data_IF_681474438218
#
_entry.id   IF_681474438218
#
_cell.length_a   1.000
_cell.length_b   1.000
_cell.length_c   1.000
_cell.angle_alpha   90.00
_cell.angle_beta   90.00
_cell.angle_gamma   90.00
#
_symmetry.space_group_name_H-M   'P 1'
#
loop_
_entity.id
_entity.type
_entity.pdbx_description
1 polymer ?
#
# COMPACT_ATOMS: atom_id res chain seq x y z
N UNK A 1 17.75 5.72 -22.75
CA UNK A 1 17.21 4.18 -22.58
C UNK A 1 18.37 2.90 -22.47
N UNK A 2 19.47 2.91 -22.46
CA UNK A 2 20.15 1.96 -22.15
C UNK A 2 20.43 2.31 -20.77
N UNK A 3 20.83 3.00 -19.80
CA UNK A 3 20.70 3.43 -18.20
C UNK A 3 19.47 2.91 -17.45
N UNK A 4 18.34 3.39 -18.30
CA UNK A 4 17.11 2.89 -17.33
C UNK A 4 16.71 1.33 -17.58
N UNK A 5 16.83 1.21 -18.90
CA UNK A 5 16.90 -1.02 -18.69
C UNK A 5 17.73 -1.35 -17.99
N UNK A 6 19.42 -0.82 -17.86
CA UNK A 6 20.13 -1.60 -16.61
C UNK A 6 19.29 -1.48 -15.14
N UNK A 7 18.80 -0.55 -15.09
CA UNK A 7 18.13 0.21 -13.36
C UNK A 7 17.36 -0.91 -13.34
N UNK A 8 16.30 -1.11 -14.55
CA UNK A 8 15.30 -2.26 -14.42
C UNK A 8 15.83 -3.48 -14.19
N UNK A 9 16.99 -3.85 -15.25
CA UNK A 9 18.09 -5.40 -14.52
C UNK A 9 18.04 -5.14 -13.13
N UNK A 10 18.58 -4.27 -12.47
CA UNK A 10 18.97 -4.06 -11.08
C UNK A 10 18.26 -4.64 -10.19
N UNK A 11 17.32 -3.96 -10.40
CA UNK A 11 16.00 -3.90 -9.48
C UNK A 11 15.36 -5.08 -9.51
N UNK A 12 15.31 -5.55 -10.50
CA UNK A 12 14.28 -6.94 -10.70
C UNK A 12 15.57 -7.96 -10.18
N UNK A 13 16.34 -7.91 -10.57
CA UNK A 13 17.70 -8.68 -9.90
C UNK A 13 18.25 -8.86 -8.56
N UNK A 14 17.38 -8.19 -8.00
CA UNK A 14 17.89 -7.65 -6.44
C UNK A 14 15.82 -8.44 -5.75
N UNK A 15 16.12 -9.38 -5.28
CA UNK A 15 14.69 -10.09 -4.58
C UNK A 15 14.51 -9.17 -3.16
N UNK A 16 12.83 -9.07 -3.12
CA UNK A 16 12.98 -7.88 -1.81
C UNK A 16 11.40 -8.49 -1.56
N UNK A 17 11.06 -9.57 -1.32
CA UNK A 17 9.70 -10.03 -0.97
C UNK A 17 8.62 -9.83 0.50
N UNK A 18 8.18 -9.55 0.29
CA UNK A 18 7.35 -9.21 1.85
C UNK A 18 6.15 -9.86 1.98
N UNK A 19 6.42 -10.79 3.27
CA UNK A 19 5.26 -11.97 3.50
C UNK A 19 5.27 -11.99 4.57
N UNK A 20 3.80 -12.45 5.40
CA UNK A 20 3.86 -12.79 6.65
C UNK A 20 4.19 -14.47 6.90
N UNK A 21 4.76 -14.85 5.93
CA UNK A 21 5.43 -16.25 6.41
C UNK A 21 6.57 -16.14 5.81
N UNK A 22 7.35 -16.42 7.52
CA UNK A 22 8.74 -16.29 7.28
C UNK A 22 9.65 -16.98 6.38
N UNK A 23 9.21 -18.08 5.83
CA UNK A 23 10.01 -18.90 4.56
C UNK A 23 9.75 -18.06 3.30
N UNK A 24 9.37 -17.09 2.97
CA UNK A 24 8.68 -16.27 1.56
C UNK A 24 9.40 -14.80 2.17
N UNK A 25 9.96 -14.52 3.54
CA UNK A 25 9.71 -13.18 3.66
C UNK A 25 11.63 -13.07 3.29
N UNK A 26 12.18 -12.05 2.62
CA UNK A 26 13.07 -11.54 2.47
C UNK A 26 13.52 -10.13 2.73
N UNK A 27 15.33 -9.53 2.99
CA UNK A 27 15.12 -8.14 3.27
C UNK A 27 15.29 -7.43 1.93
N UNK A 28 14.46 -5.91 1.87
CA UNK A 28 14.82 -5.29 0.77
C UNK A 28 16.35 -4.15 0.78
N UNK A 29 16.95 -4.84 1.65
CA UNK A 29 18.39 -4.08 1.69
C UNK A 29 19.22 -3.99 0.68
N UNK A 30 19.23 -5.11 -0.45
CA UNK A 30 19.83 -4.98 -1.76
C UNK A 30 18.98 -3.67 -2.38
N UNK A 31 17.62 -3.46 -2.83
CA UNK A 31 16.93 -2.71 -3.50
C UNK A 31 17.25 -0.82 -3.13
N UNK A 32 17.71 -1.06 -1.62
CA UNK A 32 17.75 0.51 -1.13
C UNK A 32 19.63 0.73 -1.30
N UNK A 33 19.73 -0.36 -0.93
CA UNK A 33 21.44 -0.06 -1.33
C UNK A 33 21.53 0.34 -2.85
N UNK A 34 21.14 -0.24 -3.82
CA UNK A 34 20.88 0.25 -5.52
C UNK A 34 20.62 1.59 -5.13
N UNK A 35 19.21 1.86 -4.86
CA UNK A 35 18.88 3.06 -4.70
C UNK A 35 20.05 4.21 -4.10
N UNK A 36 20.39 4.20 -3.26
CA UNK A 36 21.35 4.73 -2.72
C UNK A 36 22.62 5.23 -3.38
N UNK A 37 22.80 4.11 -4.53
CA UNK A 37 24.05 4.24 -5.24
C UNK A 37 24.04 5.05 -6.26
N UNK A 38 22.71 5.10 -6.47
CA UNK A 38 22.62 6.23 -8.15
C UNK A 38 21.96 7.46 -7.65
N UNK A 39 21.46 7.54 -6.64
CA UNK A 39 20.81 8.99 -5.88
C UNK A 39 22.17 9.54 -5.33
N UNK A 40 23.12 9.02 -4.32
CA UNK A 40 24.38 9.73 -4.03
C UNK A 40 24.91 10.85 -5.17
N UNK A 41 25.85 10.36 -6.12
CA UNK A 41 26.40 11.10 -7.06
C UNK A 41 25.54 12.06 -8.04
N UNK A 42 23.58 11.95 -7.78
CA UNK A 42 22.77 13.20 -8.10
C UNK A 42 23.15 14.29 -7.20
N UNK A 43 23.71 14.02 -5.78
CA UNK A 43 24.09 14.97 -5.04
C UNK A 43 22.71 14.98 -3.70
N UNK A 44 22.00 13.58 -4.15
CA UNK A 44 21.00 13.33 -2.85
C UNK A 44 21.58 12.76 -1.34
N UNK A 45 20.85 13.61 -0.49
CA UNK A 45 21.58 12.86 0.98
C UNK A 45 20.57 11.99 1.39
N UNK A 46 21.22 10.59 1.43
CA UNK A 46 20.74 9.25 1.41
C UNK A 46 20.78 8.52 3.13
N UNK A 47 19.25 8.90 3.71
CA UNK A 47 19.35 8.50 4.64
C UNK A 47 18.68 6.71 4.44
N UNK A 48 19.47 5.60 5.08
CA UNK A 48 19.23 4.52 5.21
C UNK A 48 18.03 4.30 6.66
N UNK A 49 17.06 4.21 7.19
CA UNK A 49 16.60 4.10 8.01
C UNK A 49 15.94 2.27 7.95
N UNK A 50 16.58 1.94 9.43
CA UNK A 50 16.11 0.44 9.71
C UNK A 50 14.25 0.68 10.01
N UNK A 51 13.64 -0.33 9.94
CA UNK A 51 12.09 -0.12 10.50
C UNK A 51 12.50 -0.94 11.61
N UNK A 52 11.89 -0.64 12.73
CA UNK A 52 12.16 -1.53 14.36
C UNK A 52 11.19 -2.60 14.17
N UNK A 53 11.89 -3.13 15.18
CA UNK A 53 11.77 -4.63 14.91
C UNK A 53 10.67 -5.54 15.76
N UNK A 54 9.95 -4.34 16.40
CA UNK A 54 8.80 -4.68 16.92
C UNK A 54 7.43 -4.34 15.90
N UNK A 55 8.01 -4.06 14.66
CA UNK A 55 7.14 -4.14 13.51
C UNK A 55 7.20 -5.54 12.60
N UNK A 56 8.02 -5.63 12.96
CA UNK A 56 8.46 -7.03 11.78
C UNK A 56 8.66 -7.93 12.64
N UNK A 57 8.74 -9.21 11.69
CA UNK A 57 9.21 -10.83 12.11
C UNK A 57 10.67 -10.65 12.30
N UNK A 58 11.62 -11.46 11.62
CA UNK A 58 12.86 -11.80 12.06
C UNK A 58 13.77 -11.00 10.86
N UNK A 59 13.19 -11.21 9.57
CA UNK A 59 13.71 -10.52 8.65
C UNK A 59 13.83 -8.58 8.49
N UNK A 60 15.31 -8.47 8.73
CA UNK A 60 15.51 -7.12 8.29
C UNK A 60 14.66 -6.50 7.14
N UNK A 61 14.23 -4.38 7.48
CA UNK A 61 13.82 -4.26 6.33
C UNK A 61 14.18 -2.70 6.62
N UNK A 62 14.33 -1.68 5.68
CA UNK A 62 15.23 -0.85 5.49
C UNK A 62 13.72 0.26 5.01
N UNK A 63 13.75 1.41 5.04
CA UNK A 63 13.22 2.53 4.20
C UNK A 63 14.56 3.55 3.77
N UNK A 64 14.30 4.14 2.89
CA UNK A 64 15.34 5.41 2.47
C UNK A 64 14.27 6.00 2.10
N UNK A 65 15.15 7.33 2.88
CA UNK A 65 14.37 8.79 2.40
C UNK A 65 15.91 9.55 1.95
N UNK A 66 16.03 9.79 0.68
CA UNK A 66 16.90 10.92 -0.37
C UNK A 66 16.31 11.88 -0.62
N UNK A 67 17.21 13.02 -0.10
CA UNK A 67 17.09 14.24 0.28
C UNK A 67 17.81 15.14 -0.73
N UNK A 68 17.46 15.88 -1.93
CA UNK A 68 17.88 16.91 -2.41
C UNK A 68 17.77 18.55 -2.77
N UNK A 69 18.45 19.19 -1.95
CA UNK A 69 18.01 20.50 -1.89
C UNK A 69 17.93 20.73 -0.12
N UNK A 70 17.47 21.76 0.11
CA UNK A 70 16.75 22.22 1.44
C UNK A 70 15.43 22.63 1.80
N UNK A 71 15.31 22.94 3.21
CA UNK A 71 14.15 23.93 3.54
C UNK A 71 12.79 23.36 3.74
N UNK A 72 11.70 24.04 3.80
CA UNK A 72 10.35 23.53 4.16
C UNK A 72 9.62 23.75 2.61
N UNK A 73 8.87 22.47 2.56
CA UNK A 73 8.05 21.98 1.53
C UNK A 73 8.19 21.08 0.54
N UNK A 74 8.24 21.40 -0.85
CA UNK A 74 8.81 20.12 -1.62
C UNK A 74 8.09 19.20 -1.85
N UNK A 75 8.38 18.37 -2.79
CA UNK A 75 8.31 16.97 -3.80
C UNK A 75 8.68 15.76 -2.94
N UNK A 76 7.76 15.10 -2.60
CA UNK A 76 8.13 13.27 -2.07
C UNK A 76 7.98 12.49 -3.39
N UNK A 77 8.01 11.80 -4.10
CA UNK A 77 8.52 10.49 -4.58
C UNK A 77 8.56 9.45 -4.31
N UNK A 78 7.26 8.95 -3.79
CA UNK A 78 7.30 8.08 -2.86
C UNK A 78 6.98 6.55 -3.54
N UNK A 79 7.43 5.21 -2.98
CA UNK A 79 6.83 3.76 -3.96
C UNK A 79 7.62 2.87 -2.89
N UNK A 80 6.98 1.35 -2.70
CA UNK A 80 7.84 0.38 -1.98
C UNK A 80 8.54 -0.16 -2.76
N UNK A 81 9.95 -0.43 -2.48
CA UNK A 81 10.57 -1.50 -2.83
C UNK A 81 10.63 -3.43 -3.03
N UNK A 82 9.46 -3.65 -2.01
CA UNK A 82 9.15 -5.27 -1.82
C UNK A 82 8.11 -5.45 -2.83
N UNK A 83 8.04 -6.64 -2.62
CA UNK A 83 7.16 -7.44 -3.86
C UNK A 83 6.43 -8.55 -3.35
N UNK A 84 5.09 -8.91 -3.78
CA UNK A 84 4.43 -10.33 -3.55
C UNK A 84 5.38 -11.69 -3.70
N UNK A 85 5.32 -12.90 -2.54
CA UNK A 85 5.42 -13.75 -3.33
C UNK A 85 5.24 -14.07 -4.66
N UNK A 86 5.96 -15.02 -5.06
CA UNK A 86 5.64 -15.56 -6.91
C UNK A 86 6.11 -17.12 -6.37
N UNK A 87 5.24 -17.44 -7.51
CA UNK A 87 6.10 -18.99 -7.70
C UNK A 87 6.35 -18.97 -9.12
N UNK A 88 7.83 -19.38 -9.18
CA UNK A 88 9.03 -19.34 -10.51
C UNK A 88 8.53 -20.16 -11.52
N UNK A 89 7.63 -21.33 -11.11
CA UNK A 89 7.38 -22.36 -11.93
C UNK A 89 6.56 -22.19 -13.14
N UNK A 90 5.36 -20.91 -12.66
CA UNK A 90 4.49 -20.69 -13.10
C UNK A 90 4.57 -19.72 -14.16
N UNK A 91 5.89 -18.86 -13.81
CA UNK A 91 5.87 -17.71 -15.26
C UNK A 91 6.80 -18.31 -16.13
N UNK A 92 5.97 -17.51 -17.19
CA UNK A 92 6.83 -17.82 -18.31
C UNK A 92 8.08 -17.68 -19.12
N UNK A 93 8.97 -17.15 -17.86
CA UNK A 93 10.35 -16.20 -18.22
C UNK A 93 10.50 -16.20 -16.28
N UNK A 94 11.98 -16.38 -16.05
CA UNK A 94 12.35 -15.80 -14.61
C UNK A 94 11.79 -14.95 -13.93
N UNK A 95 11.17 -14.83 -13.12
CA UNK A 95 10.79 -13.21 -12.47
C UNK A 95 11.50 -12.59 -11.85
N UNK A 96 12.64 -12.65 -11.60
CA UNK A 96 14.06 -11.99 -11.24
C UNK A 96 14.95 -11.28 -11.86
N UNK A 97 14.45 -12.22 -13.67
CA UNK A 97 15.76 -11.61 -14.63
C UNK A 97 14.54 -10.50 -15.83
N UNK A 98 14.69 -9.16 -15.76
CA UNK A 98 14.14 -8.73 -16.99
C UNK A 98 14.24 -8.86 -17.76
N UNK A 99 13.42 -9.55 -18.80
CA UNK A 99 12.92 -10.32 -19.64
C UNK A 99 12.16 -8.98 -20.34
N UNK A 100 12.67 -8.56 -21.95
CA UNK A 100 11.89 -8.10 -22.92
C UNK A 100 11.30 -8.94 -23.93
N UNK A 101 10.26 -8.59 -24.58
CA UNK A 101 9.09 -9.20 -25.15
C UNK A 101 7.59 -7.93 -25.69
N UNK A 102 8.24 -8.44 -26.99
CA UNK A 102 6.61 -7.53 -27.85
C UNK A 102 6.30 -6.20 -27.10
N UNK A 103 7.26 -5.02 -26.41
CA UNK A 103 7.15 -3.88 -26.18
C UNK A 103 7.20 -3.41 -24.61
N UNK A 104 7.35 -4.52 -24.29
CA UNK A 104 7.05 -5.01 -22.50
C UNK A 104 8.32 -5.40 -21.82
N UNK A 105 8.28 -4.92 -20.64
CA UNK A 105 9.32 -5.59 -20.34
C UNK A 105 8.77 -6.19 -18.63
N UNK A 106 9.08 -7.37 -18.41
CA UNK A 106 8.86 -9.03 -17.87
C UNK A 106 9.47 -8.99 -16.62
N UNK A 107 9.08 -9.38 -15.55
CA UNK A 107 9.70 -9.43 -13.96
C UNK A 107 8.93 -8.90 -12.69
N UNK A 108 9.14 -9.75 -11.96
CA UNK A 108 8.54 -9.63 -10.75
C UNK A 108 8.91 -7.73 -9.96
N UNK A 109 7.82 -6.72 -9.56
CA UNK A 109 7.75 -5.78 -9.36
C UNK A 109 8.52 -4.61 -10.80
N UNK A 110 8.64 -5.00 -11.89
CA UNK A 110 8.28 -4.13 -12.88
C UNK A 110 7.49 -2.75 -12.98
N UNK A 111 6.16 -3.40 -12.56
CA UNK A 111 4.82 -2.59 -12.67
C UNK A 111 4.69 -2.24 -11.09
N UNK A 112 4.43 -3.26 -10.06
CA UNK A 112 4.93 -3.20 -8.66
C UNK A 112 5.51 -3.84 -7.78
N UNK A 113 6.36 -2.28 -7.21
CA UNK A 113 6.48 -1.32 -8.21
C UNK A 113 7.80 -0.50 -8.36
N UNK A 114 9.07 -1.36 -8.10
CA UNK A 114 9.97 -0.70 -8.37
C UNK A 114 10.60 -0.10 -9.49
N UNK A 115 9.89 -0.72 -10.67
CA UNK A 115 10.18 0.13 -11.65
C UNK A 115 10.18 1.72 -11.62
N UNK A 116 9.23 1.75 -10.75
CA UNK A 116 8.94 3.38 -10.53
C UNK A 116 10.42 4.61 -10.48
N UNK A 117 11.13 3.87 -9.42
CA UNK A 117 12.12 4.05 -8.98
C UNK A 117 13.30 4.15 -10.02
N UNK A 118 13.36 3.60 -11.23
CA UNK A 118 14.54 3.62 -12.27
C UNK A 118 13.54 4.69 -12.90
N UNK A 119 12.08 4.96 -13.04
CA UNK A 119 11.53 6.08 -13.98
C UNK A 119 12.18 7.48 -13.42
N UNK A 120 11.71 7.78 -12.04
CA UNK A 120 11.90 8.54 -11.32
C UNK A 120 13.27 9.49 -11.61
N UNK A 121 14.49 8.15 -10.74
CA UNK A 121 15.76 8.35 -11.21
C UNK A 121 15.92 9.38 -12.85
N UNK A 122 15.38 8.97 -13.72
CA UNK A 122 15.36 8.92 -15.49
C UNK A 122 14.78 10.53 -15.28
N UNK A 123 13.70 10.79 -14.73
CA UNK A 123 13.49 12.31 -14.95
C UNK A 123 14.01 13.43 -14.47
N UNK A 124 14.78 12.68 -12.78
CA UNK A 124 15.82 13.91 -12.25
C UNK A 124 17.07 13.79 -13.20
N UNK A 125 17.44 12.91 -13.84
CA UNK A 125 18.87 13.00 -14.76
C UNK A 125 18.31 13.74 -16.41
N UNK A 126 17.21 13.55 -16.44
CA UNK A 126 16.45 14.62 -17.41
C UNK A 126 16.48 16.14 -17.44
N UNK A 127 16.10 16.32 -16.14
CA UNK A 127 16.42 17.69 -15.60
C UNK A 127 18.30 18.53 -15.22
N UNK A 128 18.27 17.66 -14.47
CA UNK A 128 19.81 17.73 -14.57
C UNK A 128 20.76 17.89 -16.01
N UNK A 129 20.74 17.36 -16.46
CA UNK A 129 21.03 17.52 -18.18
C UNK A 129 20.81 18.62 -18.67
N UNK A 130 19.93 18.94 -18.75
CA UNK A 130 19.09 20.10 -19.10
C UNK A 130 19.22 21.34 -18.39
N UNK A 131 19.66 21.66 -17.46
CA UNK A 131 20.14 22.64 -16.52
C UNK A 131 21.48 23.04 -16.84
N UNK A 132 22.17 22.17 -17.37
CA UNK A 132 23.54 22.50 -17.88
C UNK A 132 24.52 21.79 -16.51
N UNK A 133 24.26 21.31 -15.19
CA UNK A 133 25.08 21.30 -14.19
C UNK A 133 24.53 20.68 -13.20
N UNK A 134 24.80 19.33 -13.31
CA UNK A 134 24.12 18.32 -12.19
C UNK A 134 24.76 18.12 -10.75
N UNK A 135 25.37 19.12 -10.47
CA UNK A 135 25.76 19.49 -9.14
C UNK A 135 25.54 21.00 -8.73
N UNK A 136 24.82 21.53 -9.49
CA UNK A 136 24.01 22.69 -8.51
C UNK A 136 22.74 22.81 -9.13
N UNK A 137 21.61 21.89 -9.05
CA UNK A 137 20.41 22.25 -8.74
C UNK A 137 20.14 23.40 -7.81
N UNK A 138 19.84 24.86 -8.35
CA UNK A 138 18.99 25.60 -7.62
C UNK A 138 17.68 25.68 -7.28
N UNK A 139 17.70 24.35 -6.09
CA UNK A 139 16.57 23.69 -6.17
C UNK A 139 15.23 24.81 -5.06
N UNK A 140 14.42 25.73 -5.23
CA UNK A 140 13.75 26.63 -4.31
C UNK A 140 13.05 25.54 -3.46
N UNK A 141 13.29 24.87 -3.75
CA UNK A 141 12.22 23.61 -2.53
C UNK A 141 12.95 22.07 -2.75
N UNK A 142 13.22 21.14 -1.72
CA UNK A 142 13.43 20.01 -1.58
C UNK A 142 13.01 19.04 -2.61
N UNK A 143 13.26 18.07 -3.32
CA UNK A 143 12.78 16.69 -3.83
C UNK A 143 13.60 15.57 -3.26
N UNK A 144 12.11 14.84 -2.90
CA UNK A 144 12.27 13.80 -2.05
C UNK A 144 12.11 12.20 -3.23
N UNK A 145 13.25 11.09 -2.79
CA UNK A 145 13.37 10.29 -3.05
C UNK A 145 13.11 9.30 -1.78
N UNK A 146 11.77 8.77 -1.36
CA UNK A 146 11.13 8.09 -0.27
C UNK A 146 10.68 6.72 -1.16
N UNK A 147 11.59 5.39 -0.30
CA UNK A 147 11.70 4.08 -0.50
C UNK A 147 10.95 3.33 0.69
N UNK A 148 9.92 2.76 0.47
CA UNK A 148 9.72 2.28 1.54
C UNK A 148 9.46 0.39 1.35
N UNK A 149 9.48 -0.03 2.74
CA UNK A 149 9.21 -1.09 2.97
C UNK A 149 8.15 -1.92 3.86
N UNK A 150 8.04 -3.29 3.06
CA UNK A 150 6.54 -3.81 3.91
C UNK A 150 5.77 -3.46 3.26
N UNK A 151 5.27 -2.97 2.21
CA UNK A 151 4.13 -2.34 1.80
C UNK A 151 2.97 -3.35 1.54
N UNK A 152 3.64 -4.89 0.99
CA UNK A 152 2.63 -5.93 0.71
C UNK A 152 2.08 -6.75 1.52
N UNK A 153 3.02 -6.43 2.76
CA UNK A 153 2.17 -7.27 3.90
C UNK A 153 1.45 -6.32 4.83
N UNK A 154 2.15 -5.35 5.74
CA UNK A 154 1.56 -4.46 7.00
C UNK A 154 2.13 -3.36 7.02
N UNK A 155 2.79 -2.77 5.93
CA UNK A 155 2.83 -0.98 5.35
C UNK A 155 3.96 -0.88 6.72
N UNK A 156 4.98 -1.75 7.39
CA UNK A 156 5.53 -1.43 8.58
C UNK A 156 6.64 -0.43 8.19
N UNK A 157 7.40 0.09 7.12
CA UNK A 157 7.90 0.95 6.55
C UNK A 157 6.96 2.52 6.51
N UNK A 158 6.44 2.48 6.01
CA UNK A 158 5.47 3.74 6.29
C UNK A 158 4.94 4.36 7.74
N UNK A 159 4.60 3.20 8.52
CA UNK A 159 4.37 3.25 9.67
C UNK A 159 5.37 3.77 10.55
N UNK A 160 6.67 3.14 10.20
CA UNK A 160 7.98 3.86 10.75
C UNK A 160 8.08 5.34 10.13
N UNK A 161 7.84 5.38 9.94
CA UNK A 161 7.91 6.93 9.08
C UNK A 161 6.76 7.88 9.75
N UNK A 162 5.96 7.60 9.99
CA UNK A 162 4.79 8.26 10.67
C UNK A 162 5.42 8.65 12.23
N UNK A 163 5.65 7.45 12.54
CA UNK A 163 6.35 7.03 14.36
C UNK A 163 7.43 8.30 14.85
N UNK A 164 8.21 8.69 13.58
CA UNK A 164 9.60 9.28 13.23
C UNK A 164 8.94 10.92 12.78
N UNK A 165 8.10 11.15 12.13
CA UNK A 165 7.74 12.14 11.49
C UNK A 165 8.37 12.22 10.52
N UNK A 166 9.11 11.58 10.00
CA UNK A 166 9.92 12.09 8.52
C UNK A 166 9.29 11.07 7.67
N UNK A 167 9.66 11.47 5.85
CA UNK A 167 9.87 13.06 5.55
C UNK A 167 9.20 14.10 5.62
N UNK A 168 9.80 15.23 5.66
CA UNK A 168 9.17 16.43 5.71
C UNK A 168 9.15 17.13 4.20
N UNK A 169 7.62 17.25 3.78
CA UNK A 169 7.62 17.39 2.28
C UNK A 169 5.93 17.93 2.22
N UNK A 170 5.45 18.96 1.27
CA UNK A 170 4.39 19.29 1.26
C UNK A 170 3.57 18.75 0.25
N UNK A 171 3.69 17.89 -0.82
CA UNK A 171 3.46 17.05 -1.56
C UNK A 171 3.88 15.65 -1.72
N UNK A 172 3.08 14.83 -2.00
CA UNK A 172 3.55 13.39 -2.17
C UNK A 172 3.02 13.06 -3.43
N UNK A 173 3.73 12.39 -4.42
CA UNK A 173 3.35 11.05 -5.42
C UNK A 173 3.46 10.04 -5.09
N UNK A 174 2.57 9.06 -4.55
CA UNK A 174 3.26 7.29 -4.94
C UNK A 174 2.94 6.86 -6.62
N UNK A 175 3.48 5.88 -6.64
CA UNK A 175 4.20 5.46 -7.81
C UNK A 175 3.35 4.71 -8.12
N UNK A 176 2.36 4.09 -7.51
CA UNK A 176 1.56 2.81 -7.98
C UNK A 176 0.64 2.72 -9.57
N UNK A 177 0.65 1.67 -9.53
CA UNK A 177 0.16 1.40 -11.18
C UNK A 177 -0.66 1.85 -11.28
N UNK A 178 -1.13 2.55 -11.48
CA UNK A 178 -2.40 4.05 -12.12
C UNK A 178 -2.88 4.13 -13.57
N UNK A 179 -2.05 3.52 -14.15
CA UNK A 179 -1.59 3.70 -15.99
C UNK A 179 -1.78 5.39 -16.01
N UNK A 180 -1.10 6.29 -15.66
CA UNK A 180 -0.83 7.54 -15.45
C UNK A 180 -1.89 8.11 -15.03
N UNK A 181 -3.19 7.78 -14.73
CA UNK A 181 -4.06 8.13 -14.09
C UNK A 181 -4.66 8.50 -12.81
N UNK A 182 -4.72 9.91 -12.31
CA UNK A 182 -4.40 10.20 -11.25
C UNK A 182 -5.31 9.42 -10.26
N UNK A 183 -5.11 9.16 -8.89
CA UNK A 183 -6.08 8.63 -8.03
C UNK A 183 -6.14 9.57 -6.50
N UNK A 184 -6.95 10.05 -6.22
CA UNK A 184 -7.16 11.46 -5.07
C UNK A 184 -7.71 10.33 -3.47
N UNK A 185 -8.20 8.92 -3.79
CA UNK A 185 -9.12 8.76 -2.86
C UNK A 185 -9.03 6.97 -2.92
N UNK A 186 -8.95 6.48 -2.16
CA UNK A 186 -8.85 4.96 -1.79
C UNK A 186 -9.28 4.47 -0.51
N UNK A 187 -10.08 3.44 -0.51
CA UNK A 187 -10.79 2.93 0.42
C UNK A 187 -9.80 1.88 1.76
N UNK A 188 -9.77 2.29 2.91
CA UNK A 188 -9.22 1.38 3.82
C UNK A 188 -9.13 -0.01 3.87
N UNK A 189 -8.25 -0.75 4.44
CA UNK A 189 -8.66 -2.27 4.55
C UNK A 189 -8.35 -2.30 6.77
N UNK A 190 -9.22 -3.02 6.63
CA UNK A 190 -9.31 -3.75 8.00
C UNK A 190 -9.82 -4.90 8.40
N UNK A 191 -9.20 -5.62 8.74
CA UNK A 191 -9.05 -7.38 8.52
C UNK A 191 -8.84 -7.79 10.51
N UNK A 192 -10.35 -8.50 10.29
CA UNK A 192 -10.76 -8.92 11.41
C UNK A 192 -11.00 -10.14 11.90
N UNK A 193 -10.31 -11.01 13.48
CA UNK A 193 -11.41 -11.87 13.39
C UNK A 193 -12.39 -11.68 14.91
N UNK A 194 -13.38 -12.41 14.63
CA UNK A 194 -14.08 -12.29 15.80
C UNK A 194 -14.45 -13.87 16.30
N UNK A 195 -14.31 -13.89 17.43
CA UNK A 195 -14.38 -15.44 18.31
C UNK A 195 -15.36 -15.84 18.85
N UNK A 196 -16.48 -16.39 19.33
CA UNK A 196 -17.30 -16.78 20.07
C UNK A 196 -17.07 -18.06 20.46
N UNK A 197 -17.26 -17.58 22.40
CA UNK A 197 -17.08 -18.79 23.10
C UNK A 197 -18.22 -19.26 23.81
N UNK A 198 -19.07 -20.38 23.65
CA UNK A 198 -19.81 -20.73 24.04
C UNK A 198 -19.60 -21.80 25.46
N UNK A 199 -20.32 -22.87 25.46
CA UNK A 199 -20.38 -24.36 26.00
C UNK A 199 -20.70 -25.39 25.21
N UNK A 200 -19.91 -26.61 25.35
CA UNK A 200 -20.33 -27.58 24.13
C UNK A 200 -20.84 -28.87 25.17
N UNK A 201 -21.85 -29.67 24.33
CA UNK A 201 -22.89 -30.03 25.16
C UNK A 201 -23.19 -31.51 23.84
N UNK A 202 -24.31 -32.31 24.54
CA UNK A 202 -24.39 -33.16 23.84
C UNK A 202 -25.94 -32.69 23.17
N UNK A 203 -25.91 -32.95 21.47
CA UNK A 203 -26.92 -32.22 20.93
C UNK A 203 -28.12 -32.33 20.99
N UNK A 204 -28.65 -33.89 21.88
CA UNK A 204 -29.83 -34.32 22.05
C UNK A 204 -30.73 -33.63 22.73
N UNK A 205 -30.14 -32.48 23.78
CA UNK A 205 -30.40 -31.74 24.59
C UNK A 205 -29.71 -30.61 24.77
N UNK A 206 -30.66 -29.13 24.18
CA UNK A 206 -29.94 -27.86 24.00
C UNK A 206 -29.68 -27.28 25.15
N UNK A 207 -30.35 -27.89 26.24
CA UNK A 207 -30.12 -26.83 27.92
C UNK A 207 -28.55 -27.56 28.37
N UNK A 208 -28.20 -28.32 27.68
CA UNK A 208 -26.60 -28.91 28.51
C UNK A 208 -25.22 -27.95 27.67
N UNK A 209 -25.89 -27.00 26.95
CA UNK A 209 -24.74 -26.16 25.95
C UNK A 209 -24.86 -25.02 25.66
N UNK A 210 -24.35 -24.28 25.22
CA UNK A 210 -24.26 -22.72 24.77
C UNK A 210 -23.51 -22.97 23.29
N UNK A 211 -24.87 -22.59 22.13
CA UNK A 211 -24.21 -23.28 20.92
C UNK A 211 -23.65 -21.73 20.02
N UNK A 212 -22.10 -21.74 19.94
CA UNK A 212 -21.52 -20.75 19.14
C UNK A 212 -21.37 -20.06 18.00
N UNK A 213 -22.66 -21.43 17.12
CA UNK A 213 -22.83 -20.86 16.04
C UNK A 213 -24.21 -20.36 15.88
N UNK A 214 -25.18 -20.78 16.42
CA UNK A 214 -26.36 -19.92 16.57
C UNK A 214 -26.29 -18.27 17.10
N UNK A 215 -25.03 -18.09 17.73
CA UNK A 215 -24.79 -16.78 18.30
C UNK A 215 -24.13 -16.09 17.41
N UNK A 216 -23.19 -16.54 16.58
CA UNK A 216 -22.35 -16.44 14.88
C UNK A 216 -23.44 -16.11 13.95
N UNK A 217 -24.12 -17.23 13.76
CA UNK A 217 -25.38 -16.63 12.92
C UNK A 217 -26.12 -15.30 12.79
N UNK A 218 -26.87 -14.93 13.94
CA UNK A 218 -27.55 -13.83 14.48
C UNK A 218 -26.29 -12.22 14.19
N UNK A 219 -25.03 -12.86 14.58
CA UNK A 219 -23.80 -11.67 14.59
C UNK A 219 -23.96 -11.68 13.12
N UNK A 220 -23.64 -12.42 12.22
CA UNK A 220 -23.12 -12.55 10.54
C UNK A 220 -24.81 -12.18 9.89
N UNK A 221 -25.64 -11.99 10.51
CA UNK A 221 -26.55 -11.31 9.80
C UNK A 221 -27.19 -9.82 10.39
N UNK A 222 -26.77 -9.35 11.36
CA UNK A 222 -26.50 -7.86 12.33
C UNK A 222 -25.80 -6.99 11.65
N UNK A 223 -24.51 -7.69 10.73
CA UNK A 223 -23.04 -6.93 10.56
C UNK A 223 -23.86 -6.72 8.54
N UNK A 224 -24.27 -7.80 8.38
CA UNK A 224 -24.43 -7.07 6.98
C UNK A 224 -25.81 -6.45 6.68
N UNK A 225 -26.91 -6.46 7.52
CA UNK A 225 -27.97 -5.51 7.49
C UNK A 225 -27.64 -3.81 7.72
N UNK A 226 -26.69 -3.64 7.23
CA UNK A 226 -25.46 -2.12 7.03
C UNK A 226 -26.46 -1.73 5.04
N UNK A 227 -27.68 -0.78 5.80
CA UNK A 227 -28.24 0.10 4.39
C UNK A 227 -27.26 1.28 4.27
N UNK A 228 -26.02 1.44 3.99
CA UNK A 228 -24.89 2.27 3.62
C UNK A 228 -25.37 3.26 2.61
N UNK A 229 -26.84 3.84 2.48
CA UNK A 229 -26.95 4.97 1.79
C UNK A 229 -26.12 6.09 1.86
N UNK A 230 -25.00 6.38 1.06
CA UNK A 230 -24.17 7.67 0.61
C UNK A 230 -24.01 7.85 -0.45
N UNK A 231 -23.96 9.16 -0.65
CA UNK A 231 -23.56 9.14 -2.12
C UNK A 231 -21.81 9.94 -1.83
N UNK A 232 -21.31 8.71 -2.06
CA UNK A 232 -19.60 8.74 -2.56
C UNK A 232 -18.98 8.32 -3.43
N UNK A 233 -18.47 9.28 -4.35
CA UNK A 233 -17.56 8.39 -5.45
C UNK A 233 -16.70 7.35 -5.39
N UNK A 234 -16.83 6.78 -4.42
CA UNK A 234 -16.50 5.15 -4.13
C UNK A 234 -17.91 4.73 -3.60
N UNK A 235 -17.89 3.43 -4.21
CA UNK A 235 -19.12 2.54 -4.06
C UNK A 235 -18.70 2.01 -2.26
N UNK A 236 -20.50 2.09 -1.77
CA UNK A 236 -20.55 1.49 -0.26
C UNK A 236 -19.16 0.99 0.53
N UNK A 237 -18.69 1.27 1.63
CA UNK A 237 -18.25 -0.35 2.15
C UNK A 237 -18.49 -0.73 2.02
N UNK A 238 -17.23 -2.15 2.15
CA UNK A 238 -17.41 -3.38 1.66
C UNK A 238 -17.33 -4.47 2.96
N UNK A 239 -18.16 -5.30 3.46
CA UNK A 239 -17.78 -6.20 4.41
C UNK A 239 -17.78 -7.47 3.60
N UNK A 240 -16.77 -8.40 3.68
CA UNK A 240 -16.34 -9.80 3.23
C UNK A 240 -16.32 -10.43 4.80
N UNK A 241 -17.27 -11.87 4.62
CA UNK A 241 -16.87 -12.72 5.47
C UNK A 241 -16.09 -13.68 4.31
N UNK A 242 -14.51 -13.64 4.91
CA UNK A 242 -13.71 -14.47 4.30
C UNK A 242 -13.50 -16.08 4.98
N UNK A 243 -13.55 -16.23 6.20
CA UNK A 243 -13.53 -17.47 6.62
C UNK A 243 -14.13 -17.83 7.91
N UNK A 244 -14.96 -19.17 7.75
CA UNK A 244 -16.01 -19.48 8.87
C UNK A 244 -15.31 -20.66 9.48
N UNK A 245 -14.88 -21.14 11.06
CA UNK A 245 -14.92 -22.06 11.74
C UNK A 245 -15.30 -22.71 12.75
N UNK A 246 -16.04 -23.55 12.99
CA UNK A 246 -17.21 -23.68 14.33
C UNK A 246 -17.08 -25.48 14.14
N UNK A 247 -17.36 -25.77 15.34
CA UNK A 247 -17.75 -27.56 16.03
C UNK A 247 -16.58 -28.06 15.28
N UNK A 248 -16.77 -29.53 15.69
CA UNK A 248 -16.21 -30.47 15.77
C UNK A 248 -16.71 -32.11 15.37
N UNK A 249 -17.95 -32.10 15.54
CA UNK A 249 -19.18 -32.93 15.39
C UNK A 249 -20.59 -32.31 14.84
N UNK A 250 -21.43 -33.07 14.15
CA UNK A 250 -22.85 -32.69 14.32
C UNK A 250 -23.53 -33.37 15.34
N UNK A 251 -23.36 -33.89 16.11
CA UNK A 251 -23.94 -34.61 17.41
C UNK A 251 -23.13 -33.97 18.62
N UNK A 252 -22.86 -32.53 18.61
CA UNK A 252 -22.11 -31.77 19.87
C UNK A 252 -22.86 -30.32 19.60
N UNK A 253 -23.17 -30.15 20.85
CA UNK A 253 -23.27 -28.37 20.55
C UNK A 253 -22.09 -27.53 20.56
N UNK A 254 -22.01 -27.06 19.10
CA UNK A 254 -20.99 -25.88 18.61
C UNK A 254 -20.25 -24.86 20.31
N UNK A 255 -19.23 -25.41 20.75
CA UNK A 255 -18.46 -24.78 21.64
C UNK A 255 -17.59 -23.15 21.22
N UNK A 256 -17.31 -23.17 20.55
CA UNK A 256 -16.24 -21.83 19.76
C UNK A 256 -16.97 -22.17 18.12
N UNK A 257 -17.30 -20.81 17.84
CA UNK A 257 -16.62 -20.71 16.35
C UNK A 257 -16.35 -19.25 16.00
N UNK A 258 -15.49 -19.36 15.11
CA UNK A 258 -14.71 -17.80 14.52
C UNK A 258 -15.14 -17.89 13.15
N UNK A 259 -15.03 -16.28 12.72
CA UNK A 259 -15.50 -15.62 12.09
C UNK A 259 -14.18 -14.47 11.74
N UNK A 260 -13.40 -14.85 10.57
CA UNK A 260 -12.54 -13.76 9.77
C UNK A 260 -13.44 -12.80 8.88
N UNK A 261 -13.08 -11.69 8.47
CA UNK A 261 -13.59 -10.72 7.90
C UNK A 261 -12.81 -9.86 7.12
N UNK A 262 -13.00 -8.87 6.09
CA UNK A 262 -12.51 -8.14 5.34
C UNK A 262 -13.52 -6.92 5.36
N UNK A 263 -13.40 -5.56 6.17
CA UNK A 263 -14.00 -4.21 5.90
C UNK A 263 -13.12 -3.12 4.81
N UNK A 264 -13.73 -2.86 3.95
CA UNK A 264 -13.06 -1.47 3.39
C UNK A 264 -13.47 -0.46 3.89
N UNK A 265 -13.08 0.44 4.54
CA UNK A 265 -13.34 1.25 4.86
C UNK A 265 -13.70 2.44 3.90
N UNK A 266 -14.30 4.03 4.02
CA UNK A 266 -14.45 5.07 3.02
C UNK A 266 -13.29 6.31 4.23
N UNK A 267 -13.42 6.81 3.16
CA UNK A 267 -12.82 7.85 3.97
C UNK A 267 -13.84 8.72 4.97
N UNK A 268 -12.91 9.36 5.72
CA UNK A 268 -13.91 9.62 7.20
C UNK A 268 -14.31 8.96 7.96
N UNK A 269 -13.80 7.67 7.57
CA UNK A 269 -14.07 6.65 8.84
C UNK A 269 -12.56 6.48 9.27
N UNK A 270 -12.79 6.00 10.78
CA UNK A 270 -11.56 5.43 11.39
C UNK A 270 -11.59 3.68 11.72
N UNK A 271 -10.89 3.18 11.54
CA UNK A 271 -10.55 2.03 11.74
C UNK A 271 -10.97 1.34 13.13
N UNK A 272 -10.35 2.42 14.14
CA UNK A 272 -10.86 2.35 15.37
C UNK A 272 -12.00 2.65 15.84
N UNK A 273 -13.00 3.63 15.50
CA UNK A 273 -14.55 4.51 15.49
C UNK A 273 -14.84 2.87 14.86
N UNK A 274 -14.63 2.62 13.66
CA UNK A 274 -15.35 0.92 13.21
C UNK A 274 -15.10 -0.03 14.30
N UNK A 275 -14.54 -0.39 14.72
CA UNK A 275 -14.15 -1.86 15.54
C UNK A 275 -15.37 -1.35 16.75
N UNK A 276 -14.63 -0.43 16.98
CA UNK A 276 -15.97 -0.14 18.56
C UNK A 276 -17.72 -0.23 17.97
N UNK A 277 -18.14 0.65 16.94
CA UNK A 277 -19.25 0.19 16.42
C UNK A 277 -19.72 -1.05 16.08
N UNK A 278 -18.82 -1.66 15.76
CA UNK A 278 -18.95 -3.48 15.58
C UNK A 278 -19.05 -4.27 16.73
N UNK A 279 -18.31 -3.85 17.72
CA UNK A 279 -18.13 -4.40 19.09
C UNK A 279 -19.71 -4.23 19.88
N UNK A 280 -20.34 -2.76 20.17
CA UNK A 280 -21.43 -2.36 20.07
C UNK A 280 -22.79 -2.84 19.83
N UNK A 281 -22.28 -4.18 18.13
CA UNK A 281 -23.60 -4.35 17.94
C UNK A 281 -23.63 -5.74 18.14
N UNK A 282 -22.41 -6.64 18.14
CA UNK A 282 -22.14 -7.86 18.73
C UNK A 282 -22.19 -8.06 20.38
N UNK A 283 -22.14 -7.38 20.78
CA UNK A 283 -22.56 -7.11 22.77
C UNK A 283 -23.40 -7.54 23.30
N UNK A 284 -24.91 -7.46 22.59
CA UNK A 284 -26.24 -7.55 22.98
C UNK A 284 -26.60 -8.74 22.27
N UNK A 285 -26.08 -9.10 21.17
CA UNK A 285 -26.13 -10.66 20.61
C UNK A 285 -25.25 -11.87 21.32
N UNK A 286 -24.44 -11.58 21.45
CA UNK A 286 -23.27 -12.22 22.60
C UNK A 286 -24.28 -12.61 23.59
N UNK A 287 -24.65 -10.99 24.17
CA UNK A 287 -25.39 -11.33 25.63
C UNK A 287 -26.57 -12.46 25.82
N UNK A 288 -27.27 -11.97 24.63
CA UNK A 288 -29.09 -12.33 24.40
C UNK A 288 -28.30 -14.50 24.30
N UNK A 289 -27.37 -15.03 23.24
CA UNK A 289 -27.12 -15.98 23.59
C UNK A 289 -26.06 -16.82 24.29
N UNK A 290 -25.52 -15.43 25.38
CA UNK A 290 -25.00 -16.21 27.13
C UNK A 290 -23.16 -16.31 26.19
N UNK A 291 -22.67 -16.12 24.75
CA UNK A 291 -21.59 -16.77 24.56
C UNK A 291 -20.21 -15.02 25.25
N UNK A 292 -19.45 -15.42 25.07
CA UNK A 292 -17.88 -14.93 25.26
C UNK A 292 -17.72 -14.09 23.72
N UNK A 293 -17.35 -13.02 24.09
CA UNK A 293 -17.04 -13.18 22.35
C UNK A 293 -15.52 -12.00 22.65
N UNK A 294 -14.69 -12.31 21.40
CA UNK A 294 -13.47 -11.45 20.99
C UNK A 294 -12.94 -10.79 19.79
N UNK A 295 -12.96 -9.38 19.68
CA UNK A 295 -12.41 -9.32 18.56
C UNK A 295 -10.79 -8.87 18.43
N UNK A 296 -10.30 -9.22 17.61
CA UNK A 296 -8.77 -9.00 17.35
C UNK A 296 -8.36 -8.63 15.66
N UNK A 297 -7.48 -7.66 15.36
CA UNK A 297 -7.09 -7.08 14.19
C UNK A 297 -6.12 -8.69 13.96
N UNK A 298 -6.09 -9.10 12.53
CA UNK A 298 -5.36 -9.77 11.98
C UNK A 298 -4.35 -8.96 11.52
N UNK A 299 -3.91 -7.45 11.51
CA UNK A 299 -3.02 -6.72 11.41
C UNK A 299 -3.55 -5.24 11.85
N UNK A 300 -2.31 -4.14 12.16
CA UNK A 300 -3.00 -2.84 11.75
C UNK A 300 -3.84 -2.01 11.09
N UNK A 301 -4.31 -2.76 10.16
CA UNK A 301 -4.93 -2.38 8.94
C UNK A 301 -4.50 -1.16 8.26
N UNK A 302 -5.26 -0.38 7.37
CA UNK A 302 -4.77 0.59 6.12
C UNK A 302 -5.44 1.71 6.33
N UNK A 303 -5.39 3.17 7.17
CA UNK A 303 -6.84 3.91 6.83
C UNK A 303 -6.94 4.35 5.44
N UNK A 304 -8.33 5.14 5.24
CA UNK A 304 -8.66 5.18 3.82
C UNK A 304 -8.05 6.55 3.45
N UNK A 305 -7.85 7.01 2.60
CA UNK A 305 -6.94 8.47 1.55
C UNK A 305 -8.02 9.12 0.85
N UNK A 306 -8.06 10.38 1.22
CA UNK A 306 -8.51 11.31 0.24
C UNK A 306 -7.83 12.81 0.49
N UNK A 307 -7.98 13.13 -0.95
CA UNK A 307 -7.28 14.28 -0.79
C UNK A 307 -8.54 15.28 -1.93
N UNK A 308 -8.55 16.42 -1.52
CA UNK A 308 -9.80 17.53 -2.47
C UNK A 308 -9.61 17.33 -3.07
N UNK A 309 -10.84 17.47 -3.92
CA UNK A 309 -10.42 17.52 -5.52
C UNK A 309 -10.12 19.29 -5.78
N UNK A 310 -9.84 19.95 -5.11
CA UNK A 310 -9.42 21.22 -5.63
C UNK A 310 -8.17 21.35 -4.83
N UNK A 311 -7.60 20.51 -4.14
CA UNK A 311 -6.31 21.10 -4.11
C UNK A 311 -5.19 20.73 -5.17
N UNK A 312 -4.17 21.75 -4.53
CA UNK A 312 -3.39 22.03 -5.57
C UNK A 312 -2.26 21.20 -6.72
N UNK A 313 -2.38 19.47 -6.03
CA UNK A 313 -1.40 18.42 -6.61
C UNK A 313 -2.73 17.69 -7.37
N UNK A 314 -3.77 17.99 -7.01
CA UNK A 314 -4.71 17.30 -8.07
C UNK A 314 -5.15 18.03 -8.78
N UNK A 315 -5.40 19.38 -9.12
CA UNK A 315 -5.19 19.59 -10.14
C UNK A 315 -4.45 19.96 -11.23
N UNK A 316 -3.22 19.82 -10.85
CA UNK A 316 -1.88 19.85 -11.90
C UNK A 316 -1.93 18.48 -12.29
N UNK A 317 -2.14 17.35 -11.36
CA UNK A 317 -2.14 16.17 -11.83
C UNK A 317 -3.43 15.80 -13.25
N UNK A 318 -4.38 16.64 -12.99
CA UNK A 318 -5.40 16.52 -14.20
C UNK A 318 -5.13 17.16 -15.16
N UNK A 319 -4.08 18.31 -15.04
CA UNK A 319 -4.15 19.20 -16.18
C UNK A 319 -2.85 18.63 -17.08
N UNK A 320 -1.79 17.79 -16.28
CA UNK A 320 -1.14 17.30 -16.89
C UNK A 320 -1.35 16.21 -17.13
N UNK A 321 -1.99 15.17 -16.90
CA UNK A 321 -2.15 14.09 -17.57
C UNK A 321 -3.72 13.92 -18.45
N UNK A 322 -4.52 14.97 -18.59
CA UNK A 322 -5.77 15.34 -19.34
C UNK A 322 -6.27 14.13 -18.88
N UNK A 323 -6.28 13.55 -17.54
CA UNK A 323 -7.53 12.86 -16.76
C UNK A 323 -7.79 13.37 -15.46
N UNK A 324 -9.36 13.51 -15.57
CA UNK A 324 -9.87 13.70 -13.69
C UNK A 324 -8.89 12.50 -12.67
N UNK A 325 -9.31 13.37 -11.56
CA UNK A 325 -8.86 12.54 -10.67
C UNK A 325 -9.70 11.70 -9.55
N UNK A 326 -9.94 10.46 -9.71
CA UNK A 326 -10.48 9.51 -9.41
C UNK A 326 -10.25 8.65 -7.89
N UNK A 327 -11.18 7.61 -8.06
CA UNK A 327 -11.19 7.30 -6.68
C UNK A 327 -10.99 5.26 -6.72
N UNK A 328 -10.58 4.75 -6.14
CA UNK A 328 -10.60 3.15 -5.82
C UNK A 328 -10.47 2.58 -4.76
N UNK A 329 -10.76 1.10 -4.97
CA UNK A 329 -10.84 -0.03 -3.86
C UNK A 329 -9.66 -0.35 -3.14
N UNK A 330 -8.42 -1.05 -3.88
CA UNK A 330 -7.10 -0.86 -3.18
C UNK A 330 -6.63 0.32 -2.27
N UNK A 331 -5.99 -0.33 -1.71
CA UNK A 331 -4.97 0.48 -0.32
C UNK A 331 -3.70 0.67 -0.74
N UNK A 332 -3.09 2.07 -0.77
CA UNK A 332 -1.78 2.59 -0.73
C UNK A 332 -1.19 2.83 0.64
N UNK A 333 -0.18 3.36 0.32
CA UNK A 333 0.67 4.29 1.50
C UNK A 333 -0.15 5.86 1.69
N UNK A 334 -0.62 6.27 0.83
CA UNK A 334 -0.86 7.57 0.84
C UNK A 334 -1.48 7.75 2.07
N UNK A 335 -2.29 7.37 2.95
CA UNK A 335 -3.05 8.04 4.01
C UNK A 335 -1.42 8.05 5.12
N UNK A 336 -0.60 7.57 5.15
CA UNK A 336 0.52 7.34 5.90
C UNK A 336 1.44 9.07 5.45
N UNK A 337 1.33 9.58 4.45
CA UNK A 337 1.76 10.38 4.10
C UNK A 337 1.23 11.63 3.82
N UNK A 338 -0.23 11.67 4.27
CA UNK A 338 -0.98 12.62 4.85
C UNK A 338 -1.08 12.93 6.42
N UNK A 339 -0.84 11.54 7.44
CA UNK A 339 -0.25 12.22 8.42
C UNK A 339 0.69 12.21 8.82
N UNK A 340 1.37 12.81 7.88
CA UNK A 340 3.33 13.30 7.42
C UNK A 340 2.73 14.56 7.26
N UNK A 341 1.55 15.08 7.16
CA UNK A 341 0.73 16.98 6.67
C UNK A 341 1.04 16.95 5.42
N UNK A 342 1.34 15.85 4.64
CA UNK A 342 1.92 16.29 3.07
C UNK A 342 -0.03 15.99 1.82
N UNK A 343 0.04 16.78 1.12
CA UNK A 343 -0.95 16.68 0.18
C UNK A 343 -0.59 15.65 -0.82
N UNK A 344 -1.53 14.44 -1.24
CA UNK A 344 -1.04 13.68 -1.53
C UNK A 344 -1.59 12.84 -2.55
N UNK A 345 -1.05 12.48 -3.53
CA UNK A 345 -2.20 11.94 -4.77
C UNK A 345 -1.60 10.28 -5.18
N UNK A 346 -1.70 9.41 -5.45
CA UNK A 346 -1.13 8.46 -6.57
C UNK A 346 -1.50 8.36 -7.71
N UNK A 347 -0.23 8.59 -8.30
CA UNK A 347 0.03 8.22 -10.06
C UNK A 347 1.31 7.75 -10.20
N UNK A 348 1.34 6.95 -11.10
CA UNK A 348 2.29 5.53 -11.58
C UNK A 348 2.06 5.07 -12.79
N UNK A 349 3.05 4.59 -13.77
CA UNK A 349 3.00 3.74 -15.00
C UNK A 349 2.41 2.57 -14.09
N UNK A 350 2.22 1.77 -15.36
CA UNK A 350 1.46 0.19 -15.51
C UNK A 350 -0.03 0.23 -15.27
N UNK A 351 0.07 -1.14 -15.06
CA UNK A 351 -1.84 -1.34 -15.19
C UNK A 351 -1.43 -2.15 -13.12
N UNK A 352 -2.89 -1.83 -12.73
CA UNK A 352 -3.62 -2.33 -11.39
C UNK A 352 -3.46 -3.81 -11.93
N UNK A 353 -3.80 -4.05 -12.87
CA UNK A 353 -4.10 -5.36 -13.50
C UNK A 353 -3.11 -6.06 -13.52
N UNK A 354 -1.78 -5.70 -13.60
CA UNK A 354 -0.74 -6.82 -13.68
C UNK A 354 0.03 -6.96 -12.18
N UNK A 355 -0.61 -5.93 -11.26
CA UNK A 355 0.00 -6.11 -9.72
C UNK A 355 -0.52 -7.88 -9.34
N UNK A 356 0.19 -8.60 -8.66
CA UNK A 356 0.35 -9.62 -7.84
C UNK A 356 -0.25 -10.96 -8.93
N UNK A 357 0.17 -10.58 -9.93
CA UNK A 357 -0.23 -11.77 -11.33
C UNK A 357 1.19 -12.66 -12.36
N UNK A 358 0.68 -13.44 -12.80
CA UNK A 358 2.23 -14.46 -13.42
C UNK A 358 2.41 -13.42 -14.66
N UNK A 359 3.70 -13.59 -14.84
CA UNK A 359 4.46 -12.69 -16.08
C UNK A 359 4.12 -11.19 -16.19
N UNK A 360 3.90 -10.33 -14.62
CA UNK A 360 4.18 -8.99 -14.89
C UNK A 360 4.95 -8.27 -15.27
N UNK A 361 4.25 -7.36 -16.33
CA UNK A 361 5.29 -6.23 -16.93
C UNK A 361 4.74 -4.96 -17.16
N UNK A 362 5.60 -4.35 -17.48
CA UNK A 362 4.95 -2.57 -17.45
C UNK A 362 5.60 -2.32 -18.98
N UNK A 363 4.82 -1.49 -19.73
CA UNK A 363 4.49 -1.82 -21.21
C UNK A 363 5.83 -0.46 -21.35
N UNK A 364 6.60 -0.54 -22.27
CA UNK A 364 7.87 0.17 -23.16
C UNK A 364 7.44 1.78 -23.08
N UNK A 365 5.93 2.01 -24.02
CA UNK A 365 5.02 3.37 -24.25
C UNK A 365 4.57 4.14 -23.10
N UNK A 366 4.54 3.33 -22.02
CA UNK A 366 4.19 4.28 -20.29
C UNK A 366 6.00 4.80 -20.06
N UNK A 367 7.40 4.55 -20.24
CA UNK A 367 8.09 4.78 -20.12
C UNK A 367 8.29 6.16 -20.15
N UNK A 368 8.37 6.46 -21.30
CA UNK A 368 8.62 8.32 -21.78
C UNK A 368 7.80 9.28 -20.91
N UNK A 369 5.73 8.63 -21.08
CA UNK A 369 5.40 9.47 -20.92
C UNK A 369 5.61 9.75 -18.85
N UNK A 370 5.70 8.95 -18.58
CA UNK A 370 5.93 8.73 -16.87
C UNK A 370 7.51 9.93 -16.56
N UNK A 371 8.35 9.29 -17.24
CA UNK A 371 9.64 10.30 -17.09
C UNK A 371 9.17 11.73 -16.67
N UNK A 372 8.17 12.32 -18.65
CA UNK A 372 7.99 13.93 -18.65
C UNK A 372 7.25 14.45 -17.78
N UNK A 373 6.34 13.68 -17.00
CA UNK A 373 5.15 13.39 -16.29
C UNK A 373 5.49 14.19 -15.04
N UNK A 374 6.68 13.07 -14.42
CA UNK A 374 7.64 13.62 -13.52
C UNK A 374 8.39 14.91 -13.17
N UNK A 375 9.38 14.71 -14.27
CA UNK A 375 9.82 16.31 -14.87
C UNK A 375 9.06 17.11 -14.53
N UNK A 376 7.87 17.26 -14.76
CA UNK A 376 7.10 18.26 -14.78
C UNK A 376 6.23 18.61 -13.63
N UNK A 377 6.44 17.59 -12.55
CA UNK A 377 6.06 17.83 -11.25
C UNK A 377 7.31 18.44 -10.52
N UNK A 378 8.57 17.98 -11.00
CA UNK A 378 9.61 18.50 -9.88
C UNK A 378 10.12 19.73 -10.43
N UNK A 379 9.81 20.08 -11.49
CA UNK A 379 10.18 21.30 -12.05
C UNK A 379 8.81 22.61 -12.07
N UNK A 380 7.57 22.29 -11.33
CA UNK A 380 6.43 22.82 -10.74
C UNK A 380 6.81 22.85 -9.01
N UNK A 381 6.95 21.96 -8.08
CA UNK A 381 7.17 22.30 -7.14
C UNK A 381 8.73 22.21 -6.63
N UNK A 382 9.43 21.93 -7.01
CA UNK A 382 11.13 21.71 -6.67
C UNK A 382 11.99 23.06 -7.25
N UNK A 383 12.07 23.32 -8.74
CA UNK A 383 12.19 24.64 -9.36
C UNK A 383 11.49 26.05 -9.45
N UNK A 384 9.98 26.15 -9.55
CA UNK A 384 10.02 27.16 -9.19
C UNK A 384 9.76 28.24 -8.30
N UNK A 385 9.96 29.50 -8.50
CA UNK A 385 10.43 30.19 -7.58
C UNK A 385 8.75 30.40 -7.20
N UNK A 386 8.19 30.35 -6.00
CA UNK A 386 6.86 30.56 -5.58
C UNK A 386 6.38 32.04 -4.99
#
# INVERSE_FOLDING_TARGET
>A
MSQLISRFQQLIAAPSISSALPEYDSSNKAVIDLLAEWLTPLGFDCEIMPVPKERLGETDKYNLIATLGSGPGGLVLSGHTDTVPCNPERWSSDPFKLTERDGKLYGLGTCDMKGFFALAIEAIEAILNQLGNPKQLDLQQPLIILATADEESSMSGARALVDQGKPKGRYAIIGEPTGLKPIRMHKGIMMETLRLTGNAGHSSDPSLGINAIDAMHDVMTELKDENHNQDFEIEVPTLNFGCLHGGDNPNRICGSCELAFDLRALPGMSNEQLRAEMEARIKPIASRHNVQFELESLFPGVPSFATDKNADLVQLAEKLTNHQAHAVAFATEAPFMQQLGMETLVLGPGSIDQAHQLDEFISLDQMQPTVELLSQFINEYCLKSR
#
